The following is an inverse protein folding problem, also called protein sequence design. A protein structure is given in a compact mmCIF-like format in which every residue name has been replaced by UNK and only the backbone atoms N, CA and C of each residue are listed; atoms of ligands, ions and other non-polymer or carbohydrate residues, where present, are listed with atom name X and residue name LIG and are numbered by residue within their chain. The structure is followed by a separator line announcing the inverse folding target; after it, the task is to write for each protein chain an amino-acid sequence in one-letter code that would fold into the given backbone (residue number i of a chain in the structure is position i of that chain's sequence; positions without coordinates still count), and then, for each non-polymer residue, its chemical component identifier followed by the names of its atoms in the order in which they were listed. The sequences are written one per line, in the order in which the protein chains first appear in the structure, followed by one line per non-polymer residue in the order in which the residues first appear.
data_IF_135095469069
#
_entry.id   IF_135095469069
#
_cell.length_a   1.000
_cell.length_b   1.000
_cell.length_c   1.000
_cell.angle_alpha   90.00
_cell.angle_beta   90.00
_cell.angle_gamma   90.00
#
_symmetry.space_group_name_H-M   'P 1'
#
loop_
_entity.id
_entity.type
_entity.pdbx_description
1 polymer ?
#
# COMPACT_ATOMS: atom_id res chain seq x y z
N UNK A 1 4.37 -9.40 -38.80
CA UNK A 1 3.54 -8.34 -38.46
C UNK A 1 3.79 -7.92 -37.38
N UNK A 2 3.80 -6.47 -37.25
CA UNK A 2 4.20 -6.07 -35.92
C UNK A 2 3.07 -6.74 -34.54
N UNK A 3 3.41 -6.88 -33.43
CA UNK A 3 2.48 -7.51 -32.62
C UNK A 3 1.26 -6.76 -31.78
N UNK A 4 0.00 -6.92 -32.21
CA UNK A 4 -0.83 -6.07 -31.44
C UNK A 4 -0.95 -5.51 -30.02
N UNK A 5 -0.77 -4.63 -29.51
CA UNK A 5 -0.65 -3.78 -27.89
C UNK A 5 -2.30 -3.67 -27.78
N UNK A 6 -2.86 -4.45 -26.65
CA UNK A 6 -4.03 -3.83 -25.84
C UNK A 6 -3.67 -2.97 -24.79
N UNK A 7 -4.60 -2.44 -24.36
CA UNK A 7 -4.36 -1.57 -22.78
C UNK A 7 -5.36 -1.72 -22.50
N UNK A 8 -5.45 -1.33 -20.99
CA UNK A 8 -6.69 -1.19 -19.86
C UNK A 8 -6.22 -0.09 -18.68
N UNK A 9 -7.31 0.29 -18.72
CA UNK A 9 -7.17 1.62 -18.00
C UNK A 9 -8.29 1.50 -16.65
N UNK A 10 -7.45 1.34 -15.20
CA UNK A 10 -8.26 1.70 -13.74
C UNK A 10 -8.12 1.95 -12.95
N UNK A 11 -8.71 2.62 -11.79
CA UNK A 11 -8.63 3.29 -10.52
C UNK A 11 -8.12 2.17 -10.04
N UNK A 12 -6.75 2.32 -8.77
CA UNK A 12 -6.73 1.27 -8.03
C UNK A 12 -5.20 2.15 -6.79
N UNK A 13 -4.68 1.91 -5.95
CA UNK A 13 -3.90 2.17 -5.62
C UNK A 13 -3.87 3.46 -4.89
N UNK A 14 -5.11 4.28 -5.05
CA UNK A 14 -5.04 5.49 -4.94
C UNK A 14 -4.50 6.63 -5.94
N UNK A 15 -4.71 5.56 -7.18
CA UNK A 15 -4.01 6.84 -8.67
C UNK A 15 -4.98 5.81 -10.02
N UNK A 16 -4.43 6.33 -10.75
CA UNK A 16 -4.76 5.56 -12.14
C UNK A 16 -3.94 4.46 -12.40
N UNK A 17 -4.01 3.38 -12.85
CA UNK A 17 -3.34 1.96 -13.73
C UNK A 17 -3.74 2.18 -14.90
N UNK A 18 -2.64 1.66 -15.67
CA UNK A 18 -2.85 0.80 -16.49
C UNK A 18 -2.22 -0.14 -17.07
N UNK A 19 -2.33 -0.79 -17.41
CA UNK A 19 -2.01 -2.42 -17.93
C UNK A 19 -1.73 -2.71 -19.39
N UNK A 20 -0.53 -3.44 -19.93
CA UNK A 20 -0.36 -2.93 -21.46
C UNK A 20 -0.38 -5.07 -21.86
N UNK A 21 -0.83 -4.91 -22.71
CA UNK A 21 -0.28 -6.31 -23.22
C UNK A 21 -0.39 -6.57 -24.57
N UNK A 22 0.49 -7.78 -24.86
CA UNK A 22 1.53 -7.65 -26.41
C UNK A 22 0.98 -8.98 -26.81
N UNK A 23 0.03 -9.58 -27.68
CA UNK A 23 -0.11 -10.46 -28.08
C UNK A 23 -1.08 -12.00 -27.23
N UNK A 24 -1.60 -10.84 -25.76
CA UNK A 24 -2.27 -11.88 -24.82
C UNK A 24 -3.81 -11.26 -24.97
N UNK A 25 -4.79 -11.84 -25.08
CA UNK A 25 -6.08 -11.46 -24.75
C UNK A 25 -6.92 -10.66 -23.86
N UNK A 26 -7.92 -9.77 -24.35
CA UNK A 26 -8.41 -9.14 -22.91
C UNK A 26 -8.67 -9.79 -21.29
N UNK A 27 -8.93 -11.08 -21.90
CA UNK A 27 -9.18 -11.84 -20.29
C UNK A 27 -7.75 -12.05 -19.49
N UNK A 28 -6.91 -11.50 -19.81
CA UNK A 28 -5.39 -11.45 -19.06
C UNK A 28 -5.15 -10.04 -18.82
N UNK A 29 -6.00 -9.42 -19.33
CA UNK A 29 -6.07 -7.54 -18.66
C UNK A 29 -6.53 -7.88 -17.42
N UNK A 30 -7.98 -8.65 -17.54
CA UNK A 30 -8.96 -8.44 -16.81
C UNK A 30 -8.30 -9.33 -15.43
N UNK A 31 -7.30 -10.25 -15.58
CA UNK A 31 -7.01 -11.18 -13.99
C UNK A 31 -6.16 -10.27 -13.85
N UNK A 32 -5.17 -9.45 -14.39
CA UNK A 32 -4.33 -8.54 -13.86
C UNK A 32 -5.15 -7.27 -13.17
N UNK A 33 -5.99 -6.89 -13.52
CA UNK A 33 -6.52 -5.79 -12.81
C UNK A 33 -7.27 -6.52 -11.92
N UNK A 34 -8.11 -7.46 -11.82
CA UNK A 34 -8.07 -8.27 -10.95
C UNK A 34 -7.32 -8.63 -9.82
N UNK A 35 -6.13 -8.95 -9.75
CA UNK A 35 -4.75 -8.82 -9.04
C UNK A 35 -4.62 -7.74 -8.34
N UNK A 36 -4.37 -6.51 -8.54
CA UNK A 36 -3.89 -5.56 -8.61
C UNK A 36 -5.04 -4.53 -7.43
N UNK A 37 -6.51 -5.24 -7.95
CA UNK A 37 -7.51 -4.89 -6.78
C UNK A 37 -7.50 -5.78 -5.46
N UNK A 38 -7.07 -7.08 -5.20
CA UNK A 38 -6.49 -7.75 -4.50
C UNK A 38 -5.52 -7.49 -3.78
N UNK A 39 -4.68 -6.44 -3.98
CA UNK A 39 -3.61 -6.13 -3.61
C UNK A 39 -3.92 -4.80 -2.84
N UNK A 40 -4.55 -3.81 -3.33
CA UNK A 40 -5.80 -2.62 -3.01
C UNK A 40 -6.31 -3.13 -1.75
N UNK A 41 -7.23 -3.74 -1.63
CA UNK A 41 -8.08 -4.59 -0.89
C UNK A 41 -7.35 -5.18 0.65
N UNK A 42 -6.16 -5.51 0.19
CA UNK A 42 -5.38 -6.04 1.44
C UNK A 42 -4.35 -5.08 1.58
N UNK A 43 -3.88 -4.08 1.24
CA UNK A 43 -2.76 -3.26 1.84
C UNK A 43 -3.29 -1.51 1.84
N UNK A 44 -4.56 -1.81 1.76
CA UNK A 44 -5.29 -0.14 2.20
C UNK A 44 -5.03 -0.34 3.46
N UNK A 45 -4.61 1.24 4.19
CA UNK A 45 -5.01 1.69 5.71
C UNK A 45 -5.85 1.78 5.95
N UNK A 46 -7.03 2.16 4.94
CA UNK A 46 -8.26 2.94 4.45
C UNK A 46 -9.53 2.25 4.86
N UNK A 47 -9.73 0.43 4.73
CA UNK A 47 -10.49 -0.35 4.94
C UNK A 47 -10.32 -0.87 6.33
N UNK A 48 -11.42 -0.77 7.50
CA UNK A 48 -11.17 -1.30 8.94
C UNK A 48 -10.55 -2.75 8.29
N UNK A 49 -11.46 -3.54 7.96
CA UNK A 49 -11.18 -5.36 7.14
C UNK A 49 -9.73 -5.60 6.71
N UNK A 50 -9.10 -4.90 5.97
CA UNK A 50 -8.26 -4.81 5.14
C UNK A 50 -6.44 -5.33 6.29
N UNK A 51 -6.08 -6.58 5.58
CA UNK A 51 -4.65 -7.15 6.83
C UNK A 51 -3.83 -5.87 6.81
N UNK A 52 -3.72 -5.08 6.28
CA UNK A 52 -3.02 -3.65 6.86
C UNK A 52 -3.30 -2.72 7.72
N UNK A 53 -4.76 -3.00 8.10
CA UNK A 53 -5.46 -2.22 9.03
C UNK A 53 -5.88 -2.94 9.95
N UNK A 54 -5.83 -4.34 9.77
CA UNK A 54 -6.08 -5.31 11.28
C UNK A 54 -4.48 -5.58 12.01
N UNK A 55 -3.52 -5.73 11.00
CA UNK A 55 -1.90 -5.60 11.50
C UNK A 55 -1.84 -4.68 12.43
N UNK A 56 -1.79 -2.99 11.43
CA UNK A 56 -1.86 -1.71 12.68
C UNK A 56 -2.69 -1.34 14.05
N UNK A 57 -3.34 -2.52 13.74
CA UNK A 57 -4.37 -2.19 15.24
C UNK A 57 -3.72 -3.53 16.10
N UNK A 58 -2.74 -3.82 15.72
CA UNK A 58 -2.65 -4.84 16.45
C UNK A 58 -2.07 -5.08 17.85
N UNK A 59 -1.35 -3.75 18.01
CA UNK A 59 -0.55 -2.88 19.08
C UNK A 59 0.65 -3.76 19.80
N UNK A 60 1.09 -4.18 18.73
CA UNK A 60 2.70 -4.91 18.94
C UNK A 60 2.15 -6.19 19.31
N UNK A 61 1.25 -7.15 19.42
CA UNK A 61 0.84 -8.34 19.55
C UNK A 61 1.54 -8.87 18.12
N UNK A 62 1.73 -10.21 17.67
CA UNK A 62 2.11 -11.24 16.94
C UNK A 62 0.61 -11.14 16.43
N UNK A 63 0.53 -11.37 15.19
CA UNK A 63 -0.63 -11.29 14.18
C UNK A 63 0.00 -12.72 12.97
N UNK A 64 -1.10 -13.60 12.86
CA UNK A 64 -0.58 -13.96 11.36
C UNK A 64 -0.95 -13.05 10.03
N UNK A 65 -0.18 -12.73 9.37
CA UNK A 65 -0.59 -12.59 8.34
C UNK A 65 -0.02 -13.64 7.13
N UNK A 66 -0.62 -13.18 5.61
CA UNK A 66 -0.98 -13.75 4.56
C UNK A 66 1.04 -13.54 4.22
N UNK A 67 1.14 -14.69 2.99
CA UNK A 67 2.53 -14.86 2.72
C UNK A 67 2.66 -13.28 1.82
N UNK A 68 1.74 -12.66 1.08
CA UNK A 68 1.56 -11.98 0.30
C UNK A 68 2.45 -10.44 1.39
N UNK A 69 1.57 -10.93 2.44
CA UNK A 69 1.87 -9.16 4.13
C UNK A 69 3.27 -9.67 4.28
N UNK A 70 3.38 -10.61 4.13
CA UNK A 70 5.03 -11.11 4.86
C UNK A 70 6.11 -10.81 3.95
N UNK A 71 5.89 -11.03 2.55
CA UNK A 71 6.83 -10.35 1.49
C UNK A 71 7.03 -9.14 1.83
N UNK A 72 5.87 -8.37 1.77
CA UNK A 72 5.85 -6.76 1.89
C UNK A 72 6.43 -6.25 3.06
N UNK A 73 6.29 -7.14 4.69
CA UNK A 73 6.87 -6.65 5.18
C UNK A 73 8.56 -6.79 5.38
N UNK A 74 9.39 -8.04 4.46
CA UNK A 74 10.58 -8.38 4.60
C UNK A 74 11.12 -7.00 3.52
N UNK A 75 10.56 -6.98 2.62
CA UNK A 75 10.72 -5.73 1.21
C UNK A 75 11.09 -4.05 1.71
N UNK A 76 9.90 -3.84 2.96
CA UNK A 76 10.10 -3.15 3.32
C UNK A 76 10.92 -2.75 4.42
N UNK A 77 11.68 -3.96 5.08
CA UNK A 77 12.17 -3.95 6.10
C UNK A 77 13.54 -3.93 5.63
N UNK A 78 13.82 -4.18 4.25
CA UNK A 78 14.88 -4.23 3.39
C UNK A 78 15.05 -3.16 2.85
N UNK A 79 14.49 -2.27 2.66
CA UNK A 79 14.20 -0.87 1.88
C UNK A 79 14.95 -0.12 3.22
N UNK A 80 14.39 -0.06 4.11
CA UNK A 80 14.44 0.60 5.49
C UNK A 80 16.17 0.26 6.11
N UNK A 81 17.04 -1.31 5.89
CA UNK A 81 17.92 -1.15 6.01
C UNK A 81 19.34 -0.62 4.71
N UNK A 82 18.82 -0.98 3.27
CA UNK A 82 19.47 -0.28 2.56
C UNK A 82 19.62 0.72 2.53
N UNK A 83 18.35 1.73 2.93
CA UNK A 83 18.30 2.96 2.76
C UNK A 83 19.30 3.98 4.08
N UNK A 84 19.67 3.22 4.84
CA UNK A 84 19.69 3.85 5.96
C UNK A 84 18.75 4.63 6.91
N UNK A 85 17.42 3.56 6.71
CA UNK A 85 16.40 4.60 7.68
C UNK A 85 15.68 5.74 6.49
N UNK A 86 15.85 6.30 5.33
CA UNK A 86 15.14 6.64 5.06
C UNK A 86 13.85 6.57 4.02
N UNK A 87 13.55 5.06 4.08
CA UNK A 87 12.36 4.27 3.57
C UNK A 87 12.05 3.25 4.98
N UNK A 88 11.32 3.70 5.68
CA UNK A 88 10.07 3.43 6.92
C UNK A 88 9.07 3.46 6.24
N UNK A 89 8.33 1.93 6.56
CA UNK A 89 7.05 1.70 6.44
C UNK A 89 6.31 1.66 7.36
N UNK A 90 7.03 1.90 8.82
CA UNK A 90 6.42 1.77 9.96
C UNK A 90 6.40 3.66 10.40
N UNK A 91 5.75 4.53 10.13
CA UNK A 91 5.57 5.86 9.97
C UNK A 91 4.18 6.18 10.17
N UNK A 92 3.05 5.13 10.66
CA UNK A 92 1.68 5.16 10.97
C UNK A 92 1.49 6.43 11.75
N UNK A 93 2.06 6.15 12.91
CA UNK A 93 1.61 7.44 13.93
C UNK A 93 2.20 8.74 13.23
N UNK A 94 3.43 9.09 12.41
CA UNK A 94 3.30 9.76 12.51
C UNK A 94 2.68 10.75 11.10
N UNK A 95 2.09 9.83 10.14
CA UNK A 95 1.24 10.01 8.99
C UNK A 95 -0.88 10.70 9.88
N UNK A 96 -0.70 9.76 10.70
CA UNK A 96 -1.85 10.39 11.72
C UNK A 96 -1.75 11.47 12.16
N UNK A 97 -0.85 11.57 12.98
CA UNK A 97 -0.59 12.74 13.25
C UNK A 97 -0.62 14.57 12.70
N UNK A 98 0.28 14.33 11.27
CA UNK A 98 -0.13 14.96 10.31
C UNK A 98 -1.41 15.35 9.75
N UNK A 99 -2.57 14.85 10.53
CA UNK A 99 -3.62 14.41 9.76
C UNK A 99 -3.65 13.29 8.64
N UNK A 100 -2.57 12.83 7.89
CA UNK A 100 -3.42 11.67 7.04
C UNK A 100 -4.31 10.76 7.89
N UNK A 101 -5.22 10.93 8.42
CA UNK A 101 -6.00 9.80 8.54
C UNK A 101 -7.31 8.82 7.64
N UNK A 102 -7.17 9.42 6.56
CA UNK A 102 -8.20 9.12 5.50
C UNK A 102 -7.83 9.10 4.41
N UNK A 103 -8.44 8.58 3.07
CA UNK A 103 -7.97 9.12 1.77
C UNK A 103 -7.33 10.34 1.56
N UNK A 104 -6.28 10.56 0.81
CA UNK A 104 -5.71 11.93 0.43
C UNK A 104 -6.94 12.80 -0.34
N UNK A 105 -7.27 12.07 -1.24
CA UNK A 105 -8.03 12.85 -2.18
C UNK A 105 -9.38 13.71 -1.36
N UNK A 106 -9.84 13.12 0.12
CA UNK A 106 -10.73 13.45 1.04
C UNK A 106 -10.13 14.73 1.58
N UNK A 107 -8.94 15.06 1.47
CA UNK A 107 -8.50 16.04 1.97
C UNK A 107 -7.09 15.25 3.62
N UNK A 108 -7.18 16.13 4.22
CA UNK A 108 -6.20 16.35 5.17
C UNK A 108 -6.81 16.66 6.82
N UNK A 109 -7.13 16.00 7.85
CA UNK A 109 -7.38 16.74 8.98
C UNK A 109 -6.66 17.65 9.74
N UNK A 110 -7.00 18.14 10.44
CA UNK A 110 -6.32 19.34 11.01
C UNK A 110 -5.31 18.79 11.54
N UNK A 111 -3.75 18.52 11.76
CA UNK A 111 -2.74 17.89 12.48
C UNK A 111 -3.04 18.50 13.97
N UNK A 112 -3.21 17.12 15.00
CA UNK A 112 -2.84 17.36 16.10
C UNK A 112 -1.60 18.17 16.70
N UNK A 113 -1.50 18.99 17.24
CA UNK A 113 -0.04 19.86 17.57
C UNK A 113 0.44 18.35 18.12
N UNK A 114 1.57 17.66 17.13
CA UNK A 114 2.22 16.77 17.76
C UNK A 114 3.74 17.39 18.83
N UNK A 115 3.88 16.96 20.20
CA UNK A 115 4.59 16.92 20.77
C UNK A 115 6.26 16.26 20.13
N UNK A 116 6.92 16.52 19.80
CA UNK A 116 8.34 15.58 18.95
C UNK A 116 8.42 14.44 19.80
N UNK A 117 8.20 13.38 18.98
CA UNK A 117 8.92 12.27 19.13
C UNK A 117 10.44 11.91 19.63
N UNK A 118 10.55 11.76 20.63
CA UNK A 118 12.08 11.56 20.14
C UNK A 118 12.57 10.00 19.78
N UNK A 119 12.84 9.44 18.80
CA UNK A 119 13.67 8.32 18.66
C UNK A 119 14.11 7.87 19.21
N UNK A 120 14.20 6.17 19.58
CA UNK A 120 15.60 5.88 20.47
C UNK A 120 16.90 5.78 19.80
N UNK A 121 17.92 5.86 20.06
CA UNK A 121 19.08 5.75 19.23
C UNK A 121 19.43 4.58 18.73
#
# INVERSE_FOLDING_TARGET
MSPEVTSRHFDALGSTCELLSIGTGQAALERCEARVREAEARFTRFLPDSELARLNAGDGRYLPVSPEMFAMLEAALWAFEESQGLVNAAVLPAMLSAGYDRPFRQGLSEPAFAAAVQLPP
#
